data_IF_436089554507
#
_entry.id   IF_436089554507
#
_cell.length_a   1.000
_cell.length_b   1.000
_cell.length_c   1.000
_cell.angle_alpha   90.00
_cell.angle_beta   90.00
_cell.angle_gamma   90.00
#
_symmetry.space_group_name_H-M   'P 1'
#
loop_
_entity.id
_entity.type
_entity.pdbx_description
1 polymer ?
#
# COMPACT_ATOMS: atom_id res chain seq x y z
N UNK A 1 12.18 2.72 -3.85
CA UNK A 1 12.19 2.29 -2.35
C UNK A 1 12.33 1.13 -1.40
N UNK A 2 13.69 0.53 -0.91
CA UNK A 2 13.80 -0.92 -1.09
C UNK A 2 13.81 -1.23 1.01
N UNK A 3 13.78 -2.15 0.98
CA UNK A 3 13.15 -2.84 2.49
C UNK A 3 13.95 -1.90 3.52
N UNK A 4 15.05 -1.55 3.88
CA UNK A 4 16.60 -0.80 4.50
C UNK A 4 15.45 1.32 4.76
N UNK A 5 14.47 1.55 3.93
CA UNK A 5 13.52 2.69 3.74
C UNK A 5 12.54 2.34 4.93
N UNK A 6 12.19 1.53 5.20
CA UNK A 6 11.34 0.93 6.24
C UNK A 6 11.73 0.90 7.49
N UNK A 7 11.50 1.46 8.70
CA UNK A 7 11.87 1.29 10.28
C UNK A 7 10.22 0.82 10.79
N UNK A 8 10.57 0.16 12.20
CA UNK A 8 10.28 0.21 12.85
C UNK A 8 10.59 0.65 14.24
N UNK A 9 9.58 1.56 14.95
CA UNK A 9 9.51 2.27 16.23
C UNK A 9 9.27 1.40 17.25
N UNK A 10 9.99 1.64 18.99
CA UNK A 10 9.40 1.32 19.79
C UNK A 10 8.49 2.45 20.93
N UNK A 11 7.73 2.49 20.63
CA UNK A 11 6.96 3.35 22.16
C UNK A 11 6.54 3.11 22.92
N UNK A 12 6.54 3.61 24.08
CA UNK A 12 6.01 3.26 25.24
C UNK A 12 7.09 2.34 25.96
N UNK A 13 6.70 0.60 26.69
CA UNK A 13 7.51 0.34 27.50
C UNK A 13 9.07 -0.56 26.54
N UNK A 14 8.85 -0.31 25.52
CA UNK A 14 10.23 -0.87 24.46
C UNK A 14 9.68 -2.17 23.74
N UNK A 15 8.72 -2.78 24.27
CA UNK A 15 7.99 -4.19 23.79
C UNK A 15 7.32 -4.37 22.88
N UNK A 16 6.33 -3.19 22.25
CA UNK A 16 5.48 -3.40 20.99
C UNK A 16 6.05 -2.32 20.03
N UNK A 17 6.79 -3.33 18.86
CA UNK A 17 6.70 -2.93 17.62
C UNK A 17 5.72 -1.65 17.34
N UNK A 18 6.02 -0.87 16.13
CA UNK A 18 5.03 0.31 15.66
C UNK A 18 5.74 0.18 14.22
N UNK A 19 5.19 0.79 13.45
CA UNK A 19 6.00 1.38 12.28
C UNK A 19 6.13 2.58 12.08
N UNK A 20 7.25 2.94 11.58
CA UNK A 20 7.80 4.31 11.72
C UNK A 20 7.12 5.13 10.72
N UNK A 21 7.16 6.55 11.29
CA UNK A 21 6.47 7.53 10.08
C UNK A 21 7.22 7.46 8.80
N UNK A 22 6.82 8.01 7.50
CA UNK A 22 7.35 7.71 6.24
C UNK A 22 8.49 8.82 6.09
N UNK A 23 9.52 8.10 5.20
CA UNK A 23 10.67 8.74 5.03
C UNK A 23 11.36 8.44 3.84
N UNK A 24 12.62 9.34 3.70
CA UNK A 24 13.12 9.06 1.90
C UNK A 24 12.25 8.72 0.81
N UNK A 25 11.21 9.54 1.19
CA UNK A 25 10.45 9.47 -0.15
C UNK A 25 10.84 10.67 -1.33
N UNK A 26 11.31 10.15 -2.28
CA UNK A 26 11.44 10.94 -3.69
C UNK A 26 10.45 10.30 -4.75
N UNK A 27 9.92 11.08 -5.82
CA UNK A 27 9.65 11.24 -7.06
C UNK A 27 10.51 11.30 -8.52
N UNK A 28 10.73 9.75 -8.20
CA UNK A 28 11.74 9.72 -10.20
C UNK A 28 10.89 9.67 -11.10
N UNK A 29 9.49 8.98 -11.22
CA UNK A 29 9.00 9.35 -12.11
C UNK A 29 8.85 10.38 -13.57
N UNK A 30 9.34 11.67 -12.56
CA UNK A 30 9.75 13.19 -13.94
C UNK A 30 10.59 12.57 -14.60
N UNK A 31 12.15 12.05 -14.04
CA UNK A 31 12.88 11.81 -14.89
C UNK A 31 13.45 10.46 -15.67
N UNK A 32 12.35 9.20 -14.71
CA UNK A 32 12.38 7.90 -15.30
C UNK A 32 11.09 6.99 -15.40
N UNK A 33 10.46 7.75 -16.87
CA UNK A 33 8.95 7.25 -16.66
C UNK A 33 8.56 5.91 -16.96
N UNK A 34 10.09 5.04 -17.53
CA UNK A 34 9.63 3.21 -17.43
C UNK A 34 10.43 2.68 -16.16
N UNK A 35 10.98 3.89 -15.02
CA UNK A 35 10.98 3.32 -13.88
C UNK A 35 10.63 1.88 -12.85
N UNK A 36 11.25 1.38 -12.27
CA UNK A 36 10.45 0.32 -11.85
C UNK A 36 10.17 0.37 -10.58
N UNK A 37 9.02 -0.14 -9.61
CA UNK A 37 9.32 0.30 -8.48
C UNK A 37 10.10 -0.62 -7.65
N UNK A 38 10.99 -0.72 -6.45
CA UNK A 38 11.47 -1.55 -5.77
C UNK A 38 10.76 -2.49 -4.82
N UNK A 39 9.75 -3.20 -4.72
CA UNK A 39 8.72 -3.80 -3.92
C UNK A 39 7.44 -3.62 -5.03
N UNK A 40 7.33 -5.02 -5.63
CA UNK A 40 6.21 -5.40 -6.33
C UNK A 40 4.58 -5.66 -6.05
N UNK A 41 3.37 -5.37 -6.04
CA UNK A 41 1.95 -5.26 -5.95
C UNK A 41 1.70 -6.01 -7.05
N UNK A 42 0.94 -6.94 -6.19
CA UNK A 42 0.41 -8.26 -7.32
C UNK A 42 1.70 -8.78 -8.36
N UNK A 43 2.58 -9.35 -7.89
CA UNK A 43 3.73 -9.43 -9.41
C UNK A 43 3.92 -7.91 -10.17
N UNK A 44 3.43 -6.85 -10.16
CA UNK A 44 3.49 -5.86 -11.29
C UNK A 44 4.93 -5.29 -10.05
N UNK A 45 5.84 -4.02 -11.13
CA UNK A 45 6.53 -3.65 -11.03
C UNK A 45 6.29 -2.29 -11.40
N UNK A 46 5.87 -2.12 -12.51
CA UNK A 46 5.38 -0.61 -13.45
C UNK A 46 4.81 0.25 -12.57
N UNK A 47 5.07 1.36 -12.13
CA UNK A 47 3.94 2.09 -11.51
C UNK A 47 2.93 2.39 -11.92
N UNK A 48 3.04 2.71 -13.54
CA UNK A 48 1.87 3.04 -14.20
C UNK A 48 0.57 1.50 -14.37
N UNK A 49 1.40 0.44 -14.56
CA UNK A 49 0.54 -0.08 -14.50
C UNK A 49 -0.30 -1.33 -13.12
N UNK A 50 -0.04 -0.63 -12.49
CA UNK A 50 -0.50 -1.11 -11.11
C UNK A 50 -1.65 -0.63 -10.78
N UNK A 51 -2.59 0.26 -11.62
CA UNK A 51 -3.19 1.09 -11.74
C UNK A 51 -4.62 0.13 -12.10
N UNK A 52 -4.28 -0.63 -13.01
CA UNK A 52 -5.11 -1.78 -13.62
C UNK A 52 -5.69 -2.84 -12.91
N UNK A 53 -5.51 -3.07 -11.40
CA UNK A 53 -6.25 -3.98 -10.91
C UNK A 53 -5.71 -4.70 -9.71
N UNK A 54 -3.44 -4.56 -9.62
CA UNK A 54 -3.03 -5.34 -9.26
C UNK A 54 -2.77 -4.72 -7.46
N UNK A 55 -3.58 -3.34 -7.33
CA UNK A 55 -3.54 -2.56 -6.25
C UNK A 55 -4.95 -3.34 -5.31
N UNK A 56 -6.07 -3.91 -5.89
CA UNK A 56 -7.12 -4.30 -5.14
C UNK A 56 -6.64 -5.94 -4.39
N UNK A 57 -5.93 -6.83 -5.40
CA UNK A 57 -5.40 -8.46 -5.21
C UNK A 57 -4.64 -7.92 -4.08
N UNK A 58 -3.55 -7.35 -3.71
CA UNK A 58 -2.56 -7.12 -2.63
C UNK A 58 -3.51 -6.58 -1.48
N UNK A 59 -4.59 -5.91 -1.15
CA UNK A 59 -5.47 -4.86 -0.51
C UNK A 59 -6.10 -6.53 -0.12
N UNK A 60 -6.55 -7.43 -0.61
CA UNK A 60 -6.98 -8.82 -0.03
C UNK A 60 -6.52 -9.70 0.24
N UNK A 61 -4.74 -10.31 -0.24
CA UNK A 61 -4.10 -10.66 0.65
C UNK A 61 -3.56 -10.37 1.80
N UNK A 62 -3.21 -9.10 2.02
CA UNK A 62 -3.03 -8.37 2.46
C UNK A 62 -4.32 -8.58 4.02
N UNK A 63 -5.63 -8.36 3.58
CA UNK A 63 -6.60 -8.79 4.58
C UNK A 63 -6.67 -10.16 5.07
N UNK A 64 -6.10 -11.49 4.11
CA UNK A 64 -5.98 -12.40 4.75
C UNK A 64 -5.14 -13.07 5.27
N UNK A 65 -3.87 -11.77 5.68
CA UNK A 65 -2.64 -12.62 6.56
C UNK A 65 -3.09 -11.51 7.85
N UNK A 66 -3.68 -10.44 7.90
CA UNK A 66 -3.74 -9.41 8.95
C UNK A 66 -4.87 -10.48 10.31
N UNK A 67 -4.86 -10.32 11.39
CA UNK A 67 -5.65 -9.92 12.41
C UNK A 67 -6.77 -9.34 12.35
N UNK A 68 -7.84 -9.57 11.51
CA UNK A 68 -8.98 -8.63 11.31
C UNK A 68 -10.08 -7.85 12.23
N UNK A 69 -9.15 -7.20 13.08
CA UNK A 69 -9.56 -6.50 13.91
C UNK A 69 -9.40 -4.93 13.63
N UNK A 70 -8.09 -4.28 12.88
CA UNK A 70 -8.47 -2.93 12.35
C UNK A 70 -8.77 -2.61 10.91
N UNK A 71 -8.34 -3.38 10.00
CA UNK A 71 -8.17 -3.10 8.36
C UNK A 71 -9.68 -2.95 8.07
N UNK A 72 -10.65 -3.93 8.47
CA UNK A 72 -12.33 -4.00 7.96
C UNK A 72 -12.84 -2.64 8.02
N UNK A 73 -12.63 -1.84 8.67
CA UNK A 73 -13.58 -0.20 8.20
C UNK A 73 -12.62 0.79 7.63
N UNK A 74 -11.51 0.75 6.83
CA UNK A 74 -11.12 1.41 5.74
C UNK A 74 -11.39 0.92 4.25
N UNK A 75 -11.64 -0.66 4.21
CA UNK A 75 -12.07 -0.87 2.90
C UNK A 75 -13.29 -0.83 2.23
N UNK A 76 -14.24 -1.04 3.24
CA UNK A 76 -15.00 -0.70 3.12
C UNK A 76 -15.83 0.74 2.71
N UNK A 77 -15.11 1.61 2.60
CA UNK A 77 -15.11 2.71 2.10
C UNK A 77 -14.94 2.88 1.05
N UNK A 78 -13.62 2.13 0.53
CA UNK A 78 -13.00 2.17 -0.81
C UNK A 78 -13.82 1.50 -2.49
N UNK A 79 -14.38 0.84 -1.63
CA UNK A 79 -15.39 -0.40 -2.28
C UNK A 79 -16.59 0.28 -2.96
N UNK A 80 -17.60 0.84 -1.40
CA UNK A 80 -18.86 1.61 -1.73
C UNK A 80 -18.84 2.51 -2.65
N UNK A 81 -17.91 3.57 -3.22
CA UNK A 81 -18.05 4.40 -4.08
C UNK A 81 -18.10 4.16 -5.19
N UNK A 82 -17.54 3.15 -5.71
CA UNK A 82 -17.70 2.69 -7.04
C UNK A 82 -19.39 2.23 -7.73
N UNK A 83 -20.63 1.90 -6.83
CA UNK A 83 -21.46 1.77 -7.37
C UNK A 83 -22.65 2.81 -7.59
N UNK A 84 -21.92 4.20 -7.28
CA UNK A 84 -23.04 5.50 -7.03
C UNK A 84 -22.31 6.16 -7.98
N UNK A 85 -21.14 6.18 -9.16
CA UNK A 85 -20.90 7.24 -10.32
C UNK A 85 -21.42 6.24 -11.63
N UNK A 86 -21.82 5.25 -12.01
CA UNK A 86 -22.53 4.52 -13.31
C UNK A 86 -24.25 4.77 -13.14
N UNK A 87 -24.69 6.06 -12.42
CA UNK A 87 -25.76 5.75 -12.11
C UNK A 87 -26.55 7.20 -12.76
N UNK A 88 -25.48 8.58 -13.18
CA UNK A 88 -25.81 9.64 -13.48
C UNK A 88 -25.05 10.18 -14.76
#
# INVERSE_FOLDING_TARGET
MHLKNWSTIYPGDGCTPAIARVYDVLSTTAYFPKDDMALSLGGEKSFKASYSGSLAEVCEAGAATGSRRHLGRQASRFIGERSLVAAS
#
